data_IF_454365636523
#
_entry.id   IF_454365636523
#
_cell.length_a   1.000
_cell.length_b   1.000
_cell.length_c   1.000
_cell.angle_alpha   90.00
_cell.angle_beta   90.00
_cell.angle_gamma   90.00
#
_symmetry.space_group_name_H-M   'P 1'
#
loop_
_entity.id
_entity.type
_entity.pdbx_description
1 polymer ?
#
# COMPACT_ATOMS: atom_id res chain seq x y z
N UNK A 1 15.12 9.68 10.22
CA UNK A 1 13.29 10.17 10.03
C UNK A 1 12.69 9.61 11.06
N UNK A 2 12.14 10.96 11.68
CA UNK A 2 11.35 10.56 12.52
C UNK A 2 10.08 9.26 12.21
N UNK A 3 10.01 8.30 12.76
CA UNK A 3 9.24 7.05 12.25
C UNK A 3 7.76 8.11 12.51
N UNK A 4 7.05 8.35 11.52
CA UNK A 4 5.85 8.84 11.61
C UNK A 4 4.46 7.75 12.07
N UNK A 5 4.11 7.61 13.02
CA UNK A 5 3.28 6.21 12.98
C UNK A 5 2.03 6.73 12.38
N UNK A 6 1.48 5.24 11.65
CA UNK A 6 0.04 5.52 11.03
C UNK A 6 -1.00 5.71 12.76
N UNK A 7 -1.78 6.72 12.05
CA UNK A 7 -2.89 6.98 13.13
C UNK A 7 -4.55 6.60 12.67
N UNK A 8 -4.55 5.69 13.81
CA UNK A 8 -6.33 5.34 13.40
C UNK A 8 -7.13 5.88 14.65
N UNK A 9 -8.13 5.92 14.25
CA UNK A 9 -9.40 6.33 15.18
C UNK A 9 -10.60 5.39 15.28
N UNK A 10 -11.09 4.17 15.89
CA UNK A 10 -12.02 3.30 15.88
C UNK A 10 -11.34 2.29 14.65
N UNK A 11 -10.08 1.84 14.95
CA UNK A 11 -9.20 1.23 13.98
C UNK A 11 -9.60 1.48 12.38
N UNK A 12 -9.88 2.77 12.59
CA UNK A 12 -10.22 3.53 10.74
C UNK A 12 -8.58 4.53 10.69
N UNK A 13 -8.03 4.01 9.81
CA UNK A 13 -6.80 5.16 9.25
C UNK A 13 -7.56 6.56 8.69
N UNK A 14 -6.73 7.74 10.07
CA UNK A 14 -7.12 9.11 9.44
C UNK A 14 -6.66 9.36 7.82
N UNK A 15 -7.61 10.36 7.45
CA UNK A 15 -7.29 11.02 6.35
C UNK A 15 -6.49 11.94 6.36
N UNK A 16 -5.68 11.50 5.97
CA UNK A 16 -3.81 11.96 5.76
C UNK A 16 -3.05 11.36 4.39
N UNK A 17 -2.08 12.15 4.52
CA UNK A 17 -0.41 11.22 3.84
C UNK A 17 -0.09 10.94 4.72
N UNK A 18 0.62 9.59 4.84
CA UNK A 18 2.01 8.89 5.54
C UNK A 18 3.24 8.45 4.82
N UNK A 19 3.94 8.94 5.25
CA UNK A 19 5.19 7.48 4.96
C UNK A 19 5.47 6.55 5.50
N UNK A 20 5.88 5.67 5.21
CA UNK A 20 5.49 4.23 5.96
C UNK A 20 6.76 3.25 4.91
N UNK A 21 7.84 2.78 5.93
CA UNK A 21 8.60 1.49 4.80
C UNK A 21 7.17 0.63 4.40
N UNK A 22 8.16 -0.09 3.69
CA UNK A 22 7.60 -1.87 3.22
C UNK A 22 7.03 -2.25 4.02
N UNK A 23 7.94 -2.57 5.56
CA UNK A 23 7.78 -3.89 6.49
C UNK A 23 6.81 -2.93 7.12
N UNK A 24 6.45 -2.25 7.62
CA UNK A 24 5.70 -1.40 8.10
C UNK A 24 4.19 -1.47 7.55
N UNK A 25 4.29 -0.97 6.12
CA UNK A 25 2.65 -1.11 5.41
C UNK A 25 2.51 -2.63 5.18
N UNK A 26 3.16 -3.67 4.93
CA UNK A 26 2.92 -4.94 4.87
C UNK A 26 2.44 -5.32 6.13
N UNK A 27 3.07 -5.23 7.31
CA UNK A 27 2.77 -5.54 8.61
C UNK A 27 0.87 -4.61 9.15
N UNK A 28 0.70 -3.53 8.37
CA UNK A 28 -0.09 -2.77 9.01
C UNK A 28 -1.47 -2.76 7.91
N UNK A 29 -1.39 -3.75 6.46
CA UNK A 29 -2.40 -3.52 5.90
C UNK A 29 -2.34 -5.27 4.88
N UNK A 30 -1.48 -6.20 5.35
CA UNK A 30 -1.51 -7.20 4.52
C UNK A 30 -0.78 -8.22 5.56
N UNK A 31 -0.85 -7.75 6.83
CA UNK A 31 0.31 -9.23 7.61
C UNK A 31 -1.08 -9.91 8.26
N UNK A 32 -2.33 -9.79 8.41
CA UNK A 32 -3.18 -11.32 8.95
C UNK A 32 -4.93 -10.95 8.82
N UNK A 33 -5.57 -11.95 8.19
CA UNK A 33 -6.99 -12.08 8.21
C UNK A 33 -7.40 -11.89 9.19
N UNK A 34 -6.56 -12.59 10.17
CA UNK A 34 -7.20 -12.36 11.97
C UNK A 34 -7.11 -11.21 12.14
N UNK A 35 -6.40 -10.23 11.69
CA UNK A 35 -6.34 -8.82 12.43
C UNK A 35 -7.49 -7.85 12.73
N UNK A 36 -8.06 -7.73 13.56
CA UNK A 36 -8.91 -6.95 14.10
C UNK A 36 -8.72 -5.39 14.45
N UNK A 37 -8.59 -4.45 13.47
CA UNK A 37 -8.80 -2.97 14.19
C UNK A 37 -10.19 -2.18 14.32
N UNK A 38 -10.40 -2.27 15.59
CA UNK A 38 -11.72 -2.11 16.56
C UNK A 38 -13.06 -2.63 15.74
N UNK A 39 -14.10 -1.91 15.07
CA UNK A 39 -14.90 -2.68 14.67
C UNK A 39 -14.76 -3.71 12.76
N UNK A 40 -13.56 -3.73 12.71
CA UNK A 40 -12.60 -3.60 11.27
C UNK A 40 -11.94 -5.28 11.18
N UNK A 41 -12.53 -6.02 10.45
CA UNK A 41 -11.86 -7.21 10.24
C UNK A 41 -10.96 -7.31 8.83
N UNK A 42 -9.53 -7.24 9.17
CA UNK A 42 -8.98 -7.36 7.98
C UNK A 42 -8.33 -8.52 7.05
N UNK A 43 -9.69 -9.18 7.00
CA UNK A 43 -9.51 -10.26 5.85
C UNK A 43 -9.51 -9.89 4.78
N UNK A 44 -10.33 -8.21 4.17
CA UNK A 44 -10.15 -8.52 2.77
C UNK A 44 -8.65 -7.60 2.16
N UNK A 45 -7.83 -7.17 3.27
CA UNK A 45 -6.35 -6.58 2.17
C UNK A 45 -5.55 -7.45 2.75
N UNK A 46 -5.32 -8.61 3.64
CA UNK A 46 -4.56 -9.82 3.84
C UNK A 46 -4.61 -10.81 1.72
N UNK A 47 -5.47 -10.51 1.18
CA UNK A 47 -5.52 -10.58 0.08
C UNK A 47 -4.11 -10.00 -1.09
N UNK A 48 -4.01 -8.83 -0.82
CA UNK A 48 -3.62 -7.74 -1.49
C UNK A 48 -1.27 -8.28 -1.09
N UNK A 49 -1.52 -8.92 -0.26
CA UNK A 49 -0.07 -8.88 0.18
C UNK A 49 0.58 -9.49 -1.35
N UNK A 50 0.54 -10.70 -2.03
CA UNK A 50 1.12 -11.15 -3.38
C UNK A 50 1.27 -9.67 -4.47
N UNK A 51 -0.08 -9.09 -4.73
CA UNK A 51 -0.15 -8.32 -5.76
C UNK A 51 0.56 -7.09 -5.04
N UNK A 52 0.68 -6.71 -3.74
CA UNK A 52 1.43 -5.19 -3.33
C UNK A 52 2.64 -5.49 -3.63
N UNK A 53 3.31 -7.12 -3.18
CA UNK A 53 4.81 -7.12 -3.43
C UNK A 53 5.32 -7.39 -4.77
N UNK A 54 4.21 -7.90 -5.58
CA UNK A 54 4.99 -8.01 -6.91
C UNK A 54 4.89 -6.80 -7.45
N UNK A 55 4.52 -5.66 -7.30
CA UNK A 55 4.18 -4.20 -7.99
C UNK A 55 5.54 -3.21 -7.33
N UNK A 56 5.69 -3.84 -5.49
CA UNK A 56 6.90 -3.28 -4.87
C UNK A 56 8.34 -3.64 -5.53
N UNK A 57 8.17 -4.78 -5.80
CA UNK A 57 9.88 -5.41 -6.43
C UNK A 57 9.73 -5.37 -7.65
N UNK A 58 9.06 -5.14 -8.58
CA UNK A 58 8.78 -4.38 -10.09
C UNK A 58 9.23 -3.05 -10.16
N UNK A 59 8.70 -2.03 -9.29
CA UNK A 59 9.09 -0.75 -9.10
C UNK A 59 10.31 -0.63 -8.76
N UNK A 60 11.04 -1.09 -7.96
CA UNK A 60 12.51 -1.02 -6.98
C UNK A 60 13.50 -1.95 -8.13
N UNK A 61 12.81 -2.59 -8.57
CA UNK A 61 13.80 -3.01 -9.54
C UNK A 61 13.66 -1.77 -11.54
N UNK A 62 12.61 -1.42 -11.49
CA UNK A 62 12.87 -0.13 -12.22
C UNK A 62 13.53 1.11 -12.24
N UNK A 63 13.76 1.19 -10.58
CA UNK A 63 14.72 2.29 -10.04
C UNK A 63 13.44 3.45 -9.61
N UNK A 64 12.18 2.60 -9.24
CA UNK A 64 11.35 3.79 -8.48
C UNK A 64 11.90 4.69 -7.64
N UNK A 65 11.32 6.18 -7.51
CA UNK A 65 11.80 6.69 -6.25
C UNK A 65 10.88 6.60 -5.17
N UNK A 66 9.67 6.22 -5.25
CA UNK A 66 8.21 6.17 -4.65
C UNK A 66 7.19 5.16 -4.91
N UNK A 67 6.49 4.89 -4.32
CA UNK A 67 5.16 4.59 -4.41
C UNK A 67 3.95 4.88 -3.04
N UNK A 68 3.07 5.47 -4.16
CA UNK A 68 1.56 5.57 -3.08
C UNK A 68 0.57 5.02 -3.55
N UNK A 69 0.23 4.63 -2.70
CA UNK A 69 -0.70 3.67 -2.28
C UNK A 69 -2.33 4.72 -1.75
N UNK A 70 -3.37 4.60 -2.70
CA UNK A 70 -4.30 5.25 -2.15
C UNK A 70 -5.49 4.62 -1.94
N UNK A 71 -7.02 5.13 -2.72
CA UNK A 71 -8.02 5.31 -3.30
C UNK A 71 -8.74 3.89 -1.64
N UNK A 72 -9.68 3.40 -2.61
CA UNK A 72 -10.67 2.79 -1.36
C UNK A 72 -9.93 1.57 -0.44
N UNK A 73 -8.47 0.99 -1.01
CA UNK A 73 -7.57 0.25 -0.33
C UNK A 73 -7.49 1.01 1.07
N UNK A 74 -6.56 2.06 0.82
CA UNK A 74 -6.25 2.58 2.48
C UNK A 74 -7.50 3.17 3.15
N UNK A 75 -8.69 3.05 2.97
CA UNK A 75 -9.95 3.96 3.39
C UNK A 75 -10.44 2.98 4.34
N UNK A 76 -11.91 3.47 4.97
CA UNK A 76 -12.30 2.57 5.83
C UNK A 76 -13.48 1.77 5.36
N UNK A 77 -13.66 1.47 4.30
CA UNK A 77 -14.04 0.66 3.27
C UNK A 77 -14.15 -0.91 4.00
N UNK A 78 -15.09 -1.16 4.41
CA UNK A 78 -14.61 -2.89 5.35
C UNK A 78 -13.56 -4.05 3.82
N UNK A 79 -14.83 -3.69 2.51
CA UNK A 79 -14.09 -4.98 1.36
C UNK A 79 -13.17 -4.01 0.24
N UNK A 80 -12.18 -3.80 0.25
CA UNK A 80 -11.68 -3.20 -0.64
C UNK A 80 -11.49 -4.25 -1.83
N UNK A 81 -12.03 -4.29 -3.13
CA UNK A 81 -11.76 -4.79 -4.36
C UNK A 81 -10.35 -4.58 -5.24
N UNK A 82 -9.91 -3.03 -5.22
CA UNK A 82 -8.68 -3.21 -5.94
C UNK A 82 -7.67 -2.58 -4.89
N UNK A 83 -6.82 -2.34 -5.63
CA UNK A 83 -5.28 -1.33 -5.41
C UNK A 83 -5.08 -0.36 -6.28
N UNK A 84 -5.13 0.88 -5.48
CA UNK A 84 -5.27 2.05 -6.21
C UNK A 84 -3.71 2.25 -6.25
N UNK A 85 -2.73 2.37 -7.14
CA UNK A 85 -1.36 2.43 -6.86
C UNK A 85 -0.74 3.46 -8.19
N UNK A 86 -0.24 4.67 -7.63
CA UNK A 86 1.09 5.29 -8.46
C UNK A 86 2.38 5.40 -8.28
N UNK A 87 3.15 5.19 -9.38
CA UNK A 87 4.28 4.90 -9.07
C UNK A 87 5.33 5.90 -9.71
N UNK A 88 6.43 6.70 -8.73
CA UNK A 88 6.75 7.70 -9.24
C UNK A 88 8.52 7.46 -9.91
N UNK A 89 9.00 7.80 -10.81
CA UNK A 89 10.26 7.50 -11.02
C UNK A 89 11.37 9.24 -11.36
N UNK A 90 12.11 8.95 -11.62
CA UNK A 90 13.09 10.14 -11.29
C UNK A 90 13.14 10.56 -13.13
N UNK A 91 12.94 9.36 -13.67
CA UNK A 91 12.81 10.35 -14.93
C UNK A 91 11.77 9.42 -15.95
N UNK A 92 11.11 9.89 -17.35
CA UNK A 92 10.44 9.43 -18.04
C UNK A 92 11.17 8.20 -18.65
N UNK A 93 12.64 7.85 -18.83
CA UNK A 93 13.11 7.10 -19.49
C UNK A 93 12.77 5.39 -18.33
N UNK A 94 12.83 5.56 -17.30
CA UNK A 94 12.48 4.33 -16.41
C UNK A 94 10.53 4.25 -16.33
N UNK A 95 10.07 4.57 -17.32
CA UNK A 95 8.75 4.32 -16.94
C UNK A 95 8.53 3.27 -18.35
N UNK A 96 8.03 1.86 -18.19
CA UNK A 96 8.11 1.25 -19.09
C UNK A 96 7.56 1.30 -20.62
N UNK A 97 7.86 1.33 -21.46
CA UNK A 97 7.46 1.77 -22.54
C UNK A 97 6.70 0.39 -23.87
N UNK A 98 5.10 0.11 -22.91
CA UNK A 98 4.60 -0.76 -23.76
C UNK A 98 4.63 -1.88 -24.74
N UNK A 99 6.34 -2.42 -24.54
CA UNK A 99 6.77 -3.45 -24.94
C UNK A 99 7.55 -4.52 -24.48
N UNK A 100 7.59 -4.59 -22.95
CA UNK A 100 8.31 -5.34 -22.40
C UNK A 100 7.43 -6.53 -21.66
N UNK A 101 7.05 -7.58 -22.29
CA UNK A 101 6.22 -8.74 -21.77
C UNK A 101 7.34 -10.12 -21.79
#
# INVERSE_FOLDING_TARGET
MDKISLKFEEGLLLPGTYIISKEDFIAEFCSSPEKTFGHYQEMARSKFLKPFLDIYEWAEEAGATSIVVGGSFVSRKNDPNDLDVVIFFATSSQVPHGRER
#
